data_IF_294620031336
#
_entry.id   IF_294620031336
#
_cell.length_a   1.000
_cell.length_b   1.000
_cell.length_c   1.000
_cell.angle_alpha   90.00
_cell.angle_beta   90.00
_cell.angle_gamma   90.00
#
_symmetry.space_group_name_H-M   'P 1'
#
loop_
_entity.id
_entity.type
_entity.pdbx_description
1 polymer ?
#
# COMPACT_ATOMS: atom_id res chain seq x y z
N UNK A 1 22.06 -2.80 -12.36
CA UNK A 1 21.67 -2.05 -10.99
C UNK A 1 21.75 -2.05 -9.79
N UNK A 2 22.28 -3.36 -8.93
CA UNK A 2 22.48 -3.56 -7.78
C UNK A 2 23.98 -2.85 -7.03
N UNK A 3 24.91 -2.37 -8.26
CA UNK A 3 25.83 -2.04 -7.89
C UNK A 3 25.77 -0.65 -8.13
N UNK A 4 24.46 0.01 -8.29
CA UNK A 4 24.22 1.61 -8.36
C UNK A 4 23.19 1.93 -7.28
N UNK A 5 22.43 1.56 -6.74
CA UNK A 5 21.54 1.22 -5.38
C UNK A 5 21.66 -0.37 -4.45
N UNK A 6 21.67 0.15 -3.56
CA UNK A 6 21.61 -0.86 -2.32
C UNK A 6 20.52 -1.20 -1.97
N UNK A 7 19.58 -1.60 -2.44
CA UNK A 7 18.25 -2.12 -2.56
C UNK A 7 18.29 -3.19 -0.85
N UNK A 8 17.91 -3.10 0.00
CA UNK A 8 18.07 -4.30 1.46
C UNK A 8 16.62 -4.69 1.39
N UNK A 9 15.26 -4.33 0.69
CA UNK A 9 14.51 -4.83 1.44
C UNK A 9 13.05 -4.33 0.26
N UNK A 10 11.77 -4.87 -0.10
CA UNK A 10 11.12 -4.42 -0.74
C UNK A 10 9.43 -4.24 0.11
N UNK A 11 8.86 -3.26 0.33
CA UNK A 11 7.08 -3.45 1.01
C UNK A 11 6.19 -3.00 0.30
N UNK A 12 6.00 -3.63 -1.19
CA UNK A 12 5.24 -3.22 -1.95
C UNK A 12 3.25 -3.60 -0.65
N UNK A 13 2.18 -2.78 -1.19
CA UNK A 13 1.26 -2.53 -0.78
C UNK A 13 0.33 -2.70 -1.83
N UNK A 14 -0.97 -3.39 -1.34
CA UNK A 14 -2.21 -3.70 -2.48
C UNK A 14 -2.03 -3.11 -3.68
N UNK A 15 -0.98 -4.11 -4.32
CA UNK A 15 -0.39 -3.99 -6.18
C UNK A 15 -1.33 -4.72 -6.43
N UNK A 16 -1.65 -4.81 -7.41
CA UNK A 16 -2.17 -5.67 -8.56
C UNK A 16 -1.13 -6.37 -9.45
N UNK A 17 -0.28 -7.24 -9.15
CA UNK A 17 0.80 -7.86 -9.71
C UNK A 17 0.45 -8.84 -11.11
N UNK A 18 -0.61 -9.36 -10.64
CA UNK A 18 -1.50 -10.38 -11.65
C UNK A 18 -2.62 -9.34 -12.27
N UNK A 19 -1.93 -8.67 -13.20
CA UNK A 19 -3.20 -7.69 -14.41
C UNK A 19 -3.77 -8.90 -14.94
N UNK A 20 -3.18 -9.89 -15.62
CA UNK A 20 -3.80 -10.84 -16.44
C UNK A 20 -4.90 -11.99 -15.79
N UNK A 21 -4.72 -12.59 -14.98
CA UNK A 21 -5.10 -13.47 -13.62
C UNK A 21 -6.17 -12.73 -12.68
N UNK A 22 -5.73 -12.82 -11.62
CA UNK A 22 -6.99 -12.67 -10.22
C UNK A 22 -7.43 -10.76 -10.83
N UNK A 23 -6.81 -9.84 -11.11
CA UNK A 23 -7.02 -8.43 -11.02
C UNK A 23 -7.94 -8.44 -12.07
N UNK A 24 -8.20 -9.43 -13.12
CA UNK A 24 -9.04 -9.10 -14.35
C UNK A 24 -10.20 -9.84 -14.25
N UNK A 25 -10.65 -10.59 -13.38
CA UNK A 25 -11.78 -10.85 -12.88
C UNK A 25 -12.66 -10.07 -12.42
N UNK A 26 -11.72 -8.58 -11.65
CA UNK A 26 -13.23 -7.26 -11.60
C UNK A 26 -14.18 -7.08 -12.79
N UNK A 27 -13.13 -7.11 -13.78
CA UNK A 27 -13.63 -6.40 -14.94
C UNK A 27 -14.95 -7.69 -15.81
N UNK A 28 -14.71 -8.77 -15.78
CA UNK A 28 -15.43 -10.07 -16.00
C UNK A 28 -16.81 -10.15 -14.98
N UNK A 29 -16.04 -9.87 -13.53
CA UNK A 29 -17.67 -9.80 -12.84
C UNK A 29 -18.62 -9.10 -12.88
N UNK A 30 -18.60 -7.96 -13.95
CA UNK A 30 -19.81 -6.98 -13.52
C UNK A 30 -20.22 -6.74 -12.24
N UNK A 31 -19.45 -6.44 -11.44
CA UNK A 31 -19.79 -6.84 -9.77
C UNK A 31 -19.49 -4.56 -9.54
N UNK A 32 -20.30 -4.51 -9.08
CA UNK A 32 -20.41 -2.68 -9.09
C UNK A 32 -18.93 -2.50 -8.29
N UNK A 33 -18.31 -1.53 -8.82
CA UNK A 33 -16.94 -1.35 -8.48
C UNK A 33 -16.71 0.79 -8.06
N UNK A 34 -16.03 0.57 -7.15
CA UNK A 34 -16.00 2.16 -6.29
C UNK A 34 -14.90 2.81 -7.17
N UNK A 35 -14.28 2.54 -8.01
CA UNK A 35 -13.45 3.04 -8.57
C UNK A 35 -13.42 3.05 -10.12
N UNK A 36 -14.47 2.94 -11.13
CA UNK A 36 -14.76 2.93 -12.41
C UNK A 36 -13.95 3.40 -13.06
N UNK A 37 -13.46 4.92 -12.63
CA UNK A 37 -12.50 5.44 -13.18
C UNK A 37 -11.03 4.85 -13.48
N UNK A 38 -10.61 3.63 -12.69
CA UNK A 38 -9.03 3.53 -13.13
C UNK A 38 -9.43 2.25 -14.22
N UNK A 39 -10.86 1.85 -15.15
CA UNK A 39 -10.97 1.14 -16.12
C UNK A 39 -11.00 2.32 -17.28
N UNK A 40 -11.22 3.36 -17.22
CA UNK A 40 -10.64 4.02 -18.30
C UNK A 40 -9.07 4.96 -18.21
N UNK A 41 -8.88 4.74 -17.50
CA UNK A 41 -7.48 5.04 -16.71
C UNK A 41 -6.14 3.96 -17.54
N UNK A 42 -6.88 2.77 -17.15
CA UNK A 42 -5.57 1.55 -17.44
C UNK A 42 -5.92 1.40 -19.24
N UNK A 43 -6.65 1.50 -19.99
CA UNK A 43 -7.37 1.66 -21.42
C UNK A 43 -6.56 2.48 -21.82
N UNK A 44 -7.20 3.90 -21.48
CA UNK A 44 -6.20 4.94 -21.87
C UNK A 44 -4.69 5.00 -22.08
N UNK A 45 -4.35 4.57 -20.87
CA UNK A 45 -2.78 4.41 -20.73
C UNK A 45 -2.23 3.32 -21.16
N UNK A 46 -2.80 2.13 -21.59
CA UNK A 46 -2.28 1.05 -22.21
C UNK A 46 -2.33 1.31 -23.87
N UNK A 47 -2.92 1.96 -24.18
CA UNK A 47 -3.47 2.06 -25.97
C UNK A 47 -2.12 3.42 -26.25
N UNK A 48 -1.79 4.38 -25.00
CA UNK A 48 -1.28 5.50 -25.60
C UNK A 48 0.13 4.78 -25.79
N UNK A 49 0.75 3.59 -24.88
CA UNK A 49 1.66 2.78 -25.14
C UNK A 49 1.79 2.07 -26.23
N UNK A 50 0.60 0.92 -26.30
CA UNK A 50 0.83 -0.03 -27.25
C UNK A 50 0.53 0.44 -28.36
N UNK A 51 -0.95 1.24 -28.63
CA UNK A 51 -1.51 1.85 -29.94
C UNK A 51 -2.93 1.00 -30.38
N UNK A 52 -3.05 -0.33 -29.92
CA UNK A 52 -3.60 -1.39 -30.74
C UNK A 52 -4.98 -1.82 -29.98
N UNK A 53 -5.07 -0.99 -29.10
CA UNK A 53 -6.19 -0.80 -28.09
C UNK A 53 -7.91 -0.64 -28.62
N UNK A 54 -7.67 0.73 -29.15
CA UNK A 54 -8.67 1.72 -30.08
C UNK A 54 -8.32 2.88 -30.78
N UNK A 55 -9.46 3.28 -31.60
CA UNK A 55 -8.70 4.45 -32.36
C UNK A 55 -9.27 5.70 -32.06
N UNK A 56 -10.83 5.63 -31.60
CA UNK A 56 -11.39 6.65 -30.83
C UNK A 56 -12.16 6.08 -29.29
N UNK A 57 -12.32 7.21 -28.99
CA UNK A 57 -12.92 7.02 -27.19
C UNK A 57 -14.11 6.25 -27.40
N UNK A 58 -14.96 6.68 -28.36
CA UNK A 58 -16.30 5.89 -28.90
C UNK A 58 -16.28 4.30 -29.15
N UNK A 59 -15.38 4.16 -29.60
CA UNK A 59 -14.86 2.40 -29.71
C UNK A 59 -14.78 1.28 -28.57
N UNK A 60 -14.89 2.11 -27.64
CA UNK A 60 -14.45 1.32 -26.19
C UNK A 60 -15.13 1.74 -25.30
N UNK A 61 -15.54 3.29 -25.08
CA UNK A 61 -16.94 4.11 -24.19
C UNK A 61 -18.29 4.13 -25.01
N UNK A 62 -19.09 3.92 -24.38
CA UNK A 62 -20.41 4.51 -24.57
C UNK A 62 -21.09 5.70 -24.78
N UNK A 63 -21.72 6.47 -25.35
CA UNK A 63 -22.54 7.90 -25.18
C UNK A 63 -22.68 7.90 -24.01
N UNK A 64 -22.71 8.72 -23.20
CA UNK A 64 -21.82 10.20 -23.38
C UNK A 64 -20.72 10.12 -22.68
N UNK A 65 -20.05 9.16 -22.42
CA UNK A 65 -18.69 8.67 -21.72
C UNK A 65 -17.48 8.95 -22.63
N UNK A 66 -17.83 8.65 -23.81
CA UNK A 66 -16.81 8.55 -25.15
C UNK A 66 -16.15 10.72 -25.11
N UNK A 67 -17.31 11.29 -24.71
CA UNK A 67 -16.65 12.54 -24.94
C UNK A 67 -16.48 13.31 -23.49
N UNK A 68 -17.39 12.90 -22.49
CA UNK A 68 -16.98 13.59 -21.32
C UNK A 68 -15.91 13.04 -20.52
N UNK A 69 -15.66 11.68 -20.59
CA UNK A 69 -14.40 11.45 -19.71
C UNK A 69 -12.71 11.85 -19.99
N UNK A 70 -12.58 11.73 -21.68
CA UNK A 70 -11.29 11.50 -21.95
C UNK A 70 -10.99 13.29 -21.41
N UNK A 71 -11.95 14.18 -21.27
CA UNK A 71 -11.31 15.89 -20.41
C UNK A 71 -10.76 15.55 -19.10
N UNK A 72 -11.24 14.48 -18.21
CA UNK A 72 -10.68 14.39 -16.92
C UNK A 72 -9.04 13.73 -17.11
N UNK A 73 -8.36 13.07 -18.26
CA UNK A 73 -7.34 12.42 -18.35
C UNK A 73 -6.30 13.71 -18.38
N UNK A 74 -6.19 15.12 -18.00
CA UNK A 74 -5.28 16.07 -18.75
C UNK A 74 -3.80 15.82 -17.75
N UNK A 75 -4.50 15.43 -16.30
CA UNK A 75 -3.34 15.46 -15.42
C UNK A 75 -3.48 16.14 -14.31
N UNK A 76 -4.62 16.88 -14.42
CA UNK A 76 -5.15 18.04 -13.11
C UNK A 76 -6.37 17.36 -12.43
N UNK A 77 -7.03 16.65 -12.67
CA UNK A 77 -8.15 16.03 -12.05
C UNK A 77 -7.96 15.04 -11.29
N UNK A 78 -8.08 15.21 -9.88
CA UNK A 78 -8.30 13.58 -9.11
C UNK A 78 -9.10 12.56 -9.23
N UNK A 79 -8.70 11.39 -9.24
CA UNK A 79 -9.95 10.21 -9.51
C UNK A 79 -11.04 10.35 -9.22
N UNK A 80 -11.31 10.71 -8.04
CA UNK A 80 -12.88 11.10 -7.41
C UNK A 80 -13.35 12.04 -8.70
N UNK A 81 -12.90 12.86 -9.15
CA UNK A 81 -13.66 13.55 -10.11
C UNK A 81 -14.12 12.97 -11.20
N UNK A 82 -13.25 11.68 -11.71
CA UNK A 82 -13.97 10.96 -12.81
C UNK A 82 -14.47 9.63 -12.20
N UNK A 83 -14.66 9.59 -11.36
CA UNK A 83 -15.18 8.55 -10.96
C UNK A 83 -16.99 8.98 -10.32
N UNK A 84 -16.72 10.14 -9.91
CA UNK A 84 -18.08 10.51 -10.06
C UNK A 84 -19.09 11.68 -11.31
N UNK A 85 -18.02 10.96 -12.41
CA UNK A 85 -18.75 10.82 -13.72
C UNK A 85 -19.47 9.74 -14.62
N UNK A 86 -19.00 8.75 -13.78
CA UNK A 86 -18.67 7.17 -14.08
C UNK A 86 -19.90 6.23 -13.68
N UNK A 87 -21.14 5.62 -13.64
CA UNK A 87 -21.65 4.71 -13.46
C UNK A 87 -20.97 3.59 -12.41
N UNK A 88 -21.23 3.02 -11.05
CA UNK A 88 -20.45 2.37 -10.62
C UNK A 88 -20.28 0.56 -11.29
N UNK A 89 -20.77 0.39 -12.43
CA UNK A 89 -20.70 -1.04 -13.19
C UNK A 89 -20.16 -0.86 -14.84
N UNK A 90 -19.16 -1.58 -14.76
CA UNK A 90 -18.07 -1.23 -16.02
C UNK A 90 -19.29 -1.85 -17.69
N UNK A 91 -19.96 -2.52 -17.74
CA UNK A 91 -21.10 -2.51 -18.80
C UNK A 91 -21.63 -1.47 -19.08
N UNK A 92 -22.04 -0.12 -17.84
CA UNK A 92 -22.50 0.74 -17.94
C UNK A 92 -22.21 2.25 -19.06
N UNK A 93 -20.72 1.59 -18.96
CA UNK A 93 -19.98 3.01 -19.98
C UNK A 93 -18.83 2.24 -20.85
N UNK A 94 -18.70 1.41 -20.67
CA UNK A 94 -17.70 0.05 -21.44
C UNK A 94 -18.29 -0.34 -22.80
N UNK A 95 -18.32 -0.32 -24.07
CA UNK A 95 -19.09 -0.96 -25.20
C UNK A 95 -19.09 -2.38 -25.00
N UNK A 96 -20.24 -3.08 -25.47
CA UNK A 96 -21.05 -4.36 -25.06
C UNK A 96 -19.89 -5.09 -25.76
N UNK A 97 -19.32 -5.02 -26.66
CA UNK A 97 -18.79 -5.50 -27.80
C UNK A 97 -17.34 -5.83 -27.05
N UNK A 98 -16.63 -4.62 -26.82
CA UNK A 98 -15.81 -4.87 -26.09
C UNK A 98 -15.40 -5.94 -25.01
N UNK A 99 -16.57 -5.55 -24.09
CA UNK A 99 -17.02 -7.03 -22.88
C UNK A 99 -16.87 -8.20 -23.28
N UNK A 100 -17.70 -7.94 -23.75
CA UNK A 100 -18.16 -9.74 -25.13
C UNK A 100 -16.58 -10.32 -25.80
N UNK A 101 -15.93 -9.39 -26.35
CA UNK A 101 -14.78 -9.90 -26.79
C UNK A 101 -13.65 -10.16 -25.59
N UNK A 102 -13.46 -9.60 -24.93
CA UNK A 102 -12.29 -9.36 -23.88
C UNK A 102 -13.03 -11.03 -22.66
N UNK A 103 -13.75 -11.41 -22.53
CA UNK A 103 -14.44 -12.54 -21.90
C UNK A 103 -14.84 -13.70 -23.49
N UNK A 104 -14.98 -13.38 -23.97
CA UNK A 104 -15.09 -14.67 -25.02
C UNK A 104 -13.33 -14.82 -25.29
N UNK A 105 -12.06 -14.24 -24.70
CA UNK A 105 -10.90 -14.93 -24.86
C UNK A 105 -10.34 -14.71 -24.07
N UNK A 106 -11.14 -15.18 -23.08
CA UNK A 106 -10.49 -15.04 -21.71
C UNK A 106 -9.82 -16.38 -21.27
N UNK A 107 -9.82 -17.43 -22.07
CA UNK A 107 -9.00 -18.30 -21.87
C UNK A 107 -8.36 -18.71 -22.81
N UNK A 108 -8.09 -18.19 -23.99
CA UNK A 108 -7.29 -17.93 -25.50
C UNK A 108 -5.71 -17.02 -25.05
N UNK A 109 -6.64 -15.80 -24.35
CA UNK A 109 -5.77 -14.58 -24.10
C UNK A 109 -5.73 -13.73 -25.23
N UNK A 110 -6.49 -14.01 -26.50
CA UNK A 110 -5.86 -13.36 -28.09
C UNK A 110 -6.39 -12.19 -28.09
N UNK A 111 -7.31 -11.19 -27.05
CA UNK A 111 -7.29 -9.99 -27.33
C UNK A 111 -6.22 -9.50 -26.73
N UNK A 112 -6.52 -8.25 -27.71
CA UNK A 112 -5.14 -6.71 -27.62
C UNK A 112 -4.74 -6.72 -26.41
N UNK A 113 -6.41 -6.20 -25.47
CA UNK A 113 -6.55 -6.07 -23.90
C UNK A 113 -5.86 -7.00 -22.76
N UNK A 114 -5.84 -8.18 -23.38
CA UNK A 114 -5.38 -9.79 -22.69
C UNK A 114 -3.74 -9.73 -22.83
N UNK A 115 -3.34 -9.13 -23.81
CA UNK A 115 -1.93 -9.14 -24.31
C UNK A 115 -1.30 -8.16 -24.31
N UNK A 116 -1.86 -7.05 -23.80
CA UNK A 116 -1.51 -5.94 -22.93
C UNK A 116 -1.01 -5.73 -21.38
N UNK A 117 -2.22 -6.59 -20.92
CA UNK A 117 -2.25 -7.43 -19.60
C UNK A 117 -1.03 -8.05 -18.85
N UNK A 118 -0.67 -9.13 -19.91
CA UNK A 118 -0.20 -10.33 -19.72
C UNK A 118 1.38 -9.13 -20.09
N UNK A 119 1.70 -8.39 -20.72
CA UNK A 119 3.24 -7.85 -21.07
C UNK A 119 3.62 -6.66 -19.68
N UNK A 120 2.74 -6.38 -18.67
CA UNK A 120 2.47 -5.82 -17.46
C UNK A 120 2.23 -6.60 -16.31
N UNK A 121 2.30 -7.82 -16.69
CA UNK A 121 2.27 -9.25 -14.84
C UNK A 121 4.00 -8.67 -14.51
N UNK A 122 3.59 -8.53 -13.34
CA UNK A 122 4.82 -8.24 -12.64
C UNK A 122 4.69 -9.21 -11.04
N UNK A 123 4.74 -10.22 -11.54
CA UNK A 123 4.86 -11.47 -10.21
C UNK A 123 5.68 -12.60 -10.55
N UNK A 124 5.84 -12.93 -11.83
CA UNK A 124 6.71 -14.43 -11.67
C UNK A 124 8.13 -13.99 -12.26
N UNK A 125 8.95 -13.59 -11.29
CA UNK A 125 10.13 -13.83 -11.22
C UNK A 125 10.91 -14.11 -9.83
N UNK A 126 12.28 -14.01 -9.71
CA UNK A 126 12.74 -13.87 -8.40
C UNK A 126 13.48 -12.62 -7.60
N UNK A 127 12.66 -11.83 -7.24
CA UNK A 127 13.52 -10.94 -6.24
C UNK A 127 14.42 -11.13 -5.67
N UNK A 128 15.37 -10.51 -5.58
CA UNK A 128 16.78 -10.75 -5.28
C UNK A 128 16.90 -10.46 -3.51
N UNK A 129 15.74 -9.54 -3.26
CA UNK A 129 16.24 -8.81 -2.18
C UNK A 129 15.05 -9.44 -1.09
N UNK A 130 14.52 -9.54 0.04
CA UNK A 130 13.47 -9.68 1.00
C UNK A 130 12.44 -9.28 0.61
N UNK A 131 10.94 -9.25 0.53
CA UNK A 131 10.05 -9.10 0.13
C UNK A 131 8.68 -9.22 1.02
N UNK A 132 7.81 -8.19 1.37
CA UNK A 132 7.18 -8.55 1.78
C UNK A 132 5.56 -7.74 1.39
N UNK A 133 4.84 -8.56 0.70
CA UNK A 133 3.49 -7.83 0.16
C UNK A 133 2.18 -7.64 0.95
N UNK A 134 1.86 -6.39 1.38
CA UNK A 134 0.92 -6.30 2.35
C UNK A 134 -0.41 -6.25 1.52
N UNK A 135 -1.51 -6.92 2.41
CA UNK A 135 -3.02 -6.87 1.57
C UNK A 135 -3.77 -6.90 2.73
N UNK A 136 -5.14 -6.20 2.67
CA UNK A 136 -5.96 -6.72 3.07
C UNK A 136 -7.35 -7.40 2.48
N UNK A 137 -8.15 -7.91 3.27
CA UNK A 137 -9.29 -9.21 2.51
C UNK A 137 -10.76 -7.88 2.05
N UNK A 138 -10.67 -7.29 2.36
CA UNK A 138 -11.99 -6.61 2.08
C UNK A 138 -11.51 -5.12 1.23
N UNK A 139 -10.40 -5.20 0.16
CA UNK A 139 -9.78 -4.34 -0.41
C UNK A 139 -10.70 -4.26 -1.31
N UNK A 140 -11.77 -3.22 -1.87
CA UNK A 140 -12.49 -3.32 -2.86
C UNK A 140 -12.10 -2.49 -4.24
N UNK A 141 -10.61 -2.39 -3.97
CA UNK A 141 -10.36 -1.84 -5.07
C UNK A 141 -9.18 -2.80 -6.46
N UNK A 142 -7.89 -3.43 -5.36
CA UNK A 142 -7.21 -4.40 -5.55
C UNK A 142 -7.85 -5.65 -5.15
N UNK A 143 -7.80 -6.73 -5.83
CA UNK A 143 -8.08 -8.08 -5.16
C UNK A 143 -6.74 -8.89 -4.43
N UNK A 144 -7.05 -8.92 -3.33
CA UNK A 144 -6.03 -9.45 -1.97
C UNK A 144 -4.83 -10.56 -2.95
N UNK A 145 -5.52 -11.45 -3.93
CA UNK A 145 -5.32 -12.70 -4.63
C UNK A 145 -4.03 -12.16 -5.51
N UNK A 146 -4.00 -10.66 -6.10
CA UNK A 146 -3.05 -10.47 -6.37
C UNK A 146 -1.83 -10.58 -5.75
N UNK A 147 -1.36 -10.10 -4.90
CA UNK A 147 -0.35 -10.77 -3.49
C UNK A 147 -0.16 -12.01 -2.97
N UNK A 148 -1.27 -13.17 -3.13
CA UNK A 148 -0.89 -13.98 -2.52
C UNK A 148 0.08 -15.22 -4.22
N UNK A 149 -0.94 -14.33 -5.33
CA UNK A 149 -0.47 -15.25 -6.45
C UNK A 149 1.28 -14.53 -6.69
N UNK A 150 1.27 -13.69 -6.53
CA UNK A 150 2.84 -13.01 -6.76
C UNK A 150 3.73 -13.54 -5.66
N UNK A 151 2.99 -13.79 -4.09
CA UNK A 151 4.33 -14.29 -3.01
C UNK A 151 4.50 -15.82 -3.78
N UNK A 152 3.42 -16.59 -4.13
CA UNK A 152 3.57 -18.22 -4.72
C UNK A 152 4.22 -18.37 -5.81
N UNK A 153 4.44 -17.55 -6.70
CA UNK A 153 5.42 -17.67 -7.81
C UNK A 153 6.52 -17.34 -7.92
N UNK A 154 6.89 -15.79 -7.01
CA UNK A 154 8.02 -15.20 -6.31
C UNK A 154 8.88 -16.30 -5.32
N UNK A 155 7.95 -17.12 -4.68
CA UNK A 155 8.85 -18.27 -4.16
C UNK A 155 9.11 -19.34 -4.65
N UNK A 156 8.30 -19.97 -5.60
CA UNK A 156 8.62 -20.72 -6.32
C UNK A 156 9.89 -20.95 -6.90
N UNK A 157 10.08 -19.42 -7.56
CA UNK A 157 11.29 -18.95 -8.02
C UNK A 157 12.70 -18.95 -6.94
N UNK A 158 12.46 -18.99 -6.02
CA UNK A 158 13.15 -18.98 -4.81
C UNK A 158 13.53 -18.27 -4.09
N UNK A 159 12.25 -16.93 -4.59
CA UNK A 159 12.60 -15.83 -3.22
C UNK A 159 12.56 -15.75 -2.02
N UNK A 160 12.81 -14.77 -1.14
CA UNK A 160 13.04 -14.60 0.28
C UNK A 160 11.07 -13.43 -0.13
N UNK A 161 10.26 -14.17 -0.21
CA UNK A 161 8.80 -13.05 -0.02
C UNK A 161 7.48 -13.93 0.72
N UNK A 162 7.52 -13.00 1.61
CA UNK A 162 6.21 -13.22 1.96
C UNK A 162 4.61 -12.41 1.62
N UNK A 163 3.38 -12.87 2.00
CA UNK A 163 2.46 -11.98 1.59
C UNK A 163 1.96 -12.33 2.79
N UNK A 164 1.60 -11.11 3.49
CA UNK A 164 1.20 -10.21 4.71
C UNK A 164 0.09 -10.02 4.94
N UNK A 165 -1.03 -10.35 5.54
CA UNK A 165 -2.84 -10.13 5.38
C UNK A 165 -2.35 -8.88 6.75
N UNK A 166 -2.66 -7.53 6.68
CA UNK A 166 -3.33 -6.96 7.42
C UNK A 166 -4.69 -6.78 7.99
N UNK A 167 -5.62 -7.41 7.55
CA UNK A 167 -6.93 -7.57 8.42
C UNK A 167 -7.82 -6.88 7.11
N UNK A 168 -9.07 -7.26 7.60
CA UNK A 168 -10.32 -7.25 6.59
C UNK A 168 -10.94 -5.67 6.60
N UNK A 169 -9.92 -4.97 6.05
CA UNK A 169 -10.10 -3.60 5.58
C UNK A 169 -10.20 -3.19 4.24
N UNK A 170 -11.14 -2.22 3.65
CA UNK A 170 -11.19 -1.51 2.31
C UNK A 170 -9.62 -1.06 1.99
N UNK A 171 -9.99 -0.77 0.76
CA UNK A 171 -8.76 -0.14 -0.15
C UNK A 171 -7.97 0.88 0.67
N UNK A 172 -8.80 2.47 1.05
CA UNK A 172 -8.26 3.22 1.56
C UNK A 172 -7.97 2.87 3.43
N UNK A 173 -8.50 1.96 3.93
CA UNK A 173 -8.69 1.34 5.35
C UNK A 173 -7.04 0.47 5.38
N UNK A 174 -6.78 -0.27 4.56
CA UNK A 174 -5.48 -0.92 4.20
C UNK A 174 -4.22 -0.24 4.27
N UNK A 175 -4.40 1.23 4.39
CA UNK A 175 -3.19 2.22 4.50
C UNK A 175 -2.48 1.94 5.41
N UNK A 176 -3.01 2.61 6.49
CA UNK A 176 -2.49 2.91 7.62
C UNK A 176 -1.88 1.18 8.00
N UNK A 177 -2.49 0.21 8.33
CA UNK A 177 -1.98 -1.19 8.69
C UNK A 177 -0.70 -1.74 7.81
N UNK A 178 -0.92 -1.67 6.35
CA UNK A 178 0.26 -2.13 5.26
C UNK A 178 1.54 -1.28 5.19
N UNK A 179 1.44 0.28 5.33
CA UNK A 179 2.63 0.99 5.88
C UNK A 179 3.26 0.87 6.84
N UNK A 180 2.50 0.59 8.22
CA UNK A 180 3.12 0.00 9.50
C UNK A 180 3.71 -1.12 9.11
N UNK A 181 3.21 -1.99 8.36
CA UNK A 181 4.00 -3.48 7.67
C UNK A 181 5.54 -2.80 7.39
N UNK A 182 5.55 -1.99 6.53
CA UNK A 182 6.49 -1.40 5.20
C UNK A 182 7.78 -0.98 6.31
N UNK A 183 7.18 -0.16 7.29
CA UNK A 183 7.80 0.21 8.46
C UNK A 183 9.18 -0.51 9.22
N UNK A 184 7.77 -1.32 9.27
CA UNK A 184 8.40 -2.82 10.30
C UNK A 184 9.36 -3.33 9.83
N UNK A 185 9.31 -3.72 8.24
CA UNK A 185 9.89 -4.20 7.68
C UNK A 185 11.83 -3.77 7.12
N UNK A 186 11.40 -2.51 6.91
CA UNK A 186 12.57 -1.55 6.89
C UNK A 186 13.16 -1.11 8.40
N UNK A 187 12.94 -0.80 9.11
CA UNK A 187 13.44 -1.09 10.65
C UNK A 187 14.25 -1.98 10.77
N UNK A 188 13.64 -3.36 10.54
CA UNK A 188 14.31 -4.52 10.50
C UNK A 188 15.61 -4.26 9.64
N UNK A 189 16.16 -3.83 8.81
CA UNK A 189 17.33 -3.25 7.75
C UNK A 189 17.87 -2.09 8.33
N UNK A 190 17.89 -1.08 9.66
CA UNK A 190 18.40 -0.24 9.78
C UNK A 190 19.46 -0.81 10.72
N UNK A 191 20.84 0.18 9.99
CA UNK A 191 22.02 -0.34 10.93
C UNK A 191 21.64 1.03 11.61
N UNK A 192 21.58 0.27 13.17
CA UNK A 192 21.80 0.97 13.98
C UNK A 192 23.32 1.81 14.12
N UNK A 193 22.90 3.11 14.50
CA UNK A 193 24.49 4.03 14.60
C UNK A 193 25.73 3.09 15.16
N UNK A 194 26.41 2.69 14.89
CA UNK A 194 27.53 2.34 15.62
C UNK A 194 28.30 3.17 16.60
N UNK A 195 28.25 2.87 17.63
CA UNK A 195 28.76 3.49 19.11
C UNK A 195 29.75 3.13 18.96
N UNK A 196 31.05 4.16 18.62
CA UNK A 196 32.44 4.42 18.87
C UNK A 196 32.83 4.27 20.81
N UNK A 197 31.99 3.91 21.24
CA UNK A 197 32.39 3.45 23.01
C UNK A 197 31.44 2.88 24.01
N UNK A 198 32.02 2.11 24.98
CA UNK A 198 31.41 1.32 25.59
C UNK A 198 30.22 1.77 26.03
N UNK A 199 29.89 2.56 26.92
CA UNK A 199 29.12 3.76 27.38
C UNK A 199 28.16 3.92 27.03
N UNK A 200 27.73 3.54 25.57
CA UNK A 200 26.77 4.26 24.80
C UNK A 200 25.82 2.83 24.72
N UNK A 201 26.64 1.93 24.69
CA UNK A 201 26.02 0.44 24.43
C UNK A 201 24.58 0.23 25.54
N UNK A 202 24.89 0.50 26.78
CA UNK A 202 24.18 0.21 28.06
C UNK A 202 23.16 1.51 28.07
N UNK A 203 23.23 2.22 27.24
CA UNK A 203 22.55 3.44 27.46
C UNK A 203 20.32 3.40 26.38
N UNK A 204 20.80 2.03 25.76
CA UNK A 204 19.54 1.79 24.52
C UNK A 204 18.24 1.22 25.72
N UNK A 205 17.94 1.91 25.78
CA UNK A 205 16.37 1.42 26.47
C UNK A 205 15.73 0.80 24.64
N UNK A 206 14.73 -0.50 25.01
CA UNK A 206 13.93 -0.77 23.97
C UNK A 206 12.34 -0.31 24.52
N UNK A 207 11.83 0.42 23.61
CA UNK A 207 10.55 1.11 23.84
C UNK A 207 10.00 0.06 22.97
N UNK A 208 8.59 -0.16 23.54
CA UNK A 208 7.43 -0.79 23.37
C UNK A 208 6.28 -0.33 23.28
N UNK A 209 5.45 -0.18 22.34
CA UNK A 209 4.18 0.82 22.79
C UNK A 209 2.88 -0.43 21.83
N UNK A 210 2.22 -0.69 23.04
CA UNK A 210 0.66 -1.65 22.49
C UNK A 210 -0.51 -0.42 23.31
N UNK A 211 -1.73 -0.95 22.68
CA UNK A 211 -1.56 -1.78 21.57
C UNK A 211 -1.35 -1.11 20.01
N UNK A 212 -0.32 -1.81 19.50
CA UNK A 212 -0.22 -1.25 17.92
C UNK A 212 -0.52 -1.71 16.91
N UNK A 213 -1.77 -1.13 15.83
CA UNK A 213 -2.44 0.29 15.76
C UNK A 213 -3.02 0.22 17.27
N UNK A 214 -3.22 1.35 17.62
CA UNK A 214 -3.62 2.45 18.48
C UNK A 214 -4.91 2.86 18.40
N UNK A 215 -6.04 3.09 19.13
CA UNK A 215 -6.96 4.22 19.27
C UNK A 215 -6.89 5.45 20.06
N UNK A 216 -7.40 5.48 21.17
CA UNK A 216 -7.33 6.53 21.97
C UNK A 216 -5.80 6.72 23.00
N UNK A 217 -4.94 5.68 23.10
CA UNK A 217 -4.22 5.15 23.85
C UNK A 217 -2.95 4.38 23.47
N UNK A 218 -2.10 4.48 24.16
CA UNK A 218 -0.96 3.40 24.43
C UNK A 218 -0.53 3.13 25.76
N UNK A 219 -0.09 1.95 26.09
CA UNK A 219 1.20 1.84 27.13
C UNK A 219 2.37 1.75 26.24
N UNK A 220 3.35 2.23 27.39
CA UNK A 220 4.98 2.54 27.06
C UNK A 220 5.66 1.36 28.07
N UNK A 221 6.72 0.61 27.37
CA UNK A 221 7.27 -0.03 28.38
C UNK A 221 8.69 -0.11 27.33
N UNK A 222 9.46 -0.52 28.79
CA UNK A 222 10.56 -0.49 28.52
C UNK A 222 11.52 1.03 29.11
N UNK A 223 10.86 1.70 29.64
CA UNK A 223 10.93 2.99 30.18
C UNK A 223 11.80 2.75 31.70
N UNK A 224 13.16 2.99 32.14
CA UNK A 224 13.65 2.87 33.72
C UNK A 224 12.41 2.66 34.87
N UNK A 225 12.55 1.45 35.25
CA UNK A 225 11.35 1.81 36.77
C UNK A 225 11.86 2.61 37.23
N UNK A 226 10.81 3.44 37.95
CA UNK A 226 10.51 4.28 39.54
C UNK A 226 11.42 5.27 38.85
N UNK A 227 11.48 5.97 37.73
CA UNK A 227 11.83 6.92 36.63
C UNK A 227 11.03 7.87 35.78
N UNK A 228 10.96 9.12 35.65
CA UNK A 228 10.44 9.81 34.78
C UNK A 228 11.01 10.03 33.41
N UNK A 229 10.11 9.83 32.20
CA UNK A 229 11.00 10.33 31.18
C UNK A 229 10.27 11.51 30.50
N UNK A 230 10.73 11.99 29.03
CA UNK A 230 10.22 12.79 28.47
C UNK A 230 9.99 12.21 27.03
N UNK A 231 8.83 12.64 26.45
CA UNK A 231 7.87 11.62 25.28
C UNK A 231 7.57 12.73 24.04
N UNK A 232 8.63 12.92 23.18
CA UNK A 232 8.41 13.34 21.74
C UNK A 232 7.17 12.33 20.88
N UNK A 233 6.10 13.08 20.46
CA UNK A 233 5.92 12.46 19.03
C UNK A 233 5.86 12.93 17.88
N UNK A 234 6.59 12.94 16.79
CA UNK A 234 6.45 13.27 15.58
C UNK A 234 5.81 12.58 14.58
N UNK A 235 5.20 13.53 13.44
CA UNK A 235 4.76 13.00 12.44
C UNK A 235 5.86 12.58 11.65
N UNK A 236 5.11 11.65 10.53
CA UNK A 236 6.68 11.00 9.60
C UNK A 236 7.14 11.95 8.75
N UNK A 237 6.50 12.88 8.59
CA UNK A 237 6.97 14.45 7.95
C UNK A 237 8.21 14.93 8.86
N UNK A 238 8.59 14.25 10.12
CA UNK A 238 9.60 15.18 11.37
C UNK A 238 9.01 16.29 12.04
N UNK A 239 7.63 16.83 11.75
CA UNK A 239 6.63 17.56 12.66
C UNK A 239 6.63 17.21 13.72
N UNK A 240 6.99 17.66 15.31
CA UNK A 240 6.70 17.42 16.66
C UNK A 240 5.34 17.93 16.49
N UNK A 241 4.48 16.70 17.15
CA UNK A 241 2.75 16.34 17.33
C UNK A 241 2.16 16.74 18.59
N UNK A 242 3.18 15.83 19.31
CA UNK A 242 2.72 16.31 20.80
C UNK A 242 3.92 15.62 21.58
N UNK A 243 4.14 16.34 23.11
CA UNK A 243 5.00 15.97 23.68
C UNK A 243 4.73 16.12 25.15
N UNK A 244 5.40 15.24 26.16
CA UNK A 244 4.99 14.79 28.24
C UNK A 244 6.45 14.91 28.20
N UNK A 245 6.00 15.73 29.09
CA UNK A 245 7.51 16.09 29.80
C UNK A 245 7.78 15.16 31.41
N UNK A 246 6.70 14.53 31.05
CA UNK A 246 6.64 13.63 32.29
C UNK A 246 5.69 12.55 32.03
N UNK A 247 6.49 10.93 31.90
CA UNK A 247 5.82 9.44 31.41
C UNK A 247 6.76 8.77 31.77
N UNK A 248 5.95 7.54 33.22
CA UNK A 248 6.58 6.55 33.47
C UNK A 248 6.49 5.45 32.92
N UNK A 249 7.14 3.89 33.43
CA UNK A 249 7.32 3.18 32.45
C UNK A 249 5.99 2.15 32.99
N UNK A 250 4.96 1.48 31.92
CA UNK A 250 3.92 1.27 31.61
C UNK A 250 2.25 2.24 32.05
N UNK A 251 2.99 3.63 31.71
CA UNK A 251 2.16 4.78 31.87
C UNK A 251 1.18 4.36 30.17
N UNK A 252 -0.44 4.79 30.48
CA UNK A 252 -1.28 5.14 29.65
C UNK A 252 -0.56 6.35 29.13
N UNK A 253 -0.29 6.46 27.71
CA UNK A 253 -0.31 7.86 26.86
C UNK A 253 -1.49 7.90 26.14
N UNK A 254 -1.82 9.01 27.15
CA UNK A 254 -3.21 9.85 25.69
C UNK A 254 -3.04 10.35 24.61
N UNK A 255 -3.30 9.58 23.19
CA UNK A 255 -3.35 10.00 21.65
C UNK A 255 -4.17 11.03 21.30
N UNK A 256 -5.38 11.21 22.75
CA UNK A 256 -6.76 12.06 22.52
C UNK A 256 -6.30 13.51 21.57
N UNK A 257 -6.44 14.09 20.52
CA UNK A 257 -6.38 14.88 19.86
C UNK A 257 -4.90 14.66 18.09
N UNK A 258 -4.70 13.83 18.44
CA UNK A 258 -3.98 13.13 17.18
C UNK A 258 -4.92 12.36 16.40
N UNK A 259 -4.53 13.19 15.28
CA UNK A 259 -5.27 12.80 13.41
C UNK A 259 -4.59 11.16 13.60
N UNK A 260 -5.78 10.19 12.80
CA UNK A 260 -5.13 8.88 12.41
C UNK A 260 -3.95 9.50 11.51
N UNK A 261 -3.06 8.43 11.29
CA UNK A 261 -1.47 8.68 11.11
C UNK A 261 -0.99 7.63 11.53
N UNK A 262 0.37 7.35 11.29
CA UNK A 262 1.64 6.90 11.47
C UNK A 262 2.73 8.00 12.34
N UNK A 263 3.09 7.71 13.63
CA UNK A 263 3.84 8.30 14.46
C UNK A 263 5.29 7.99 14.85
N UNK A 264 6.59 8.56 14.86
CA UNK A 264 7.38 8.34 15.59
C UNK A 264 7.65 8.46 16.75
N UNK A 265 7.82 8.10 17.47
CA UNK A 265 7.68 8.23 19.16
C UNK A 265 9.76 8.19 19.56
N UNK A 266 9.51 9.12 20.34
CA UNK A 266 11.16 8.79 21.03
C UNK A 266 11.02 9.31 22.52
N UNK A 267 11.85 8.65 23.23
CA UNK A 267 11.24 8.54 24.84
C UNK A 267 13.12 9.24 25.19
N UNK A 268 12.97 10.26 25.85
CA UNK A 268 14.48 10.46 26.74
C UNK A 268 14.55 10.06 27.90
N UNK A 269 14.96 9.05 28.49
CA UNK A 269 15.43 9.11 30.18
C UNK A 269 16.64 9.02 31.14
N UNK A 270 16.81 10.43 31.35
CA UNK A 270 18.00 11.05 31.37
C UNK A 270 19.07 10.96 30.69
N UNK A 271 19.84 9.89 30.56
CA UNK A 271 21.11 9.56 29.14
C UNK A 271 21.08 9.09 28.39
N UNK A 272 19.60 7.90 28.62
CA UNK A 272 18.95 7.13 27.70
C UNK A 272 18.23 7.68 26.56
N UNK A 273 17.96 7.41 25.13
CA UNK A 273 16.98 7.78 24.31
C UNK A 273 16.66 6.24 23.70
N UNK A 274 15.44 6.24 23.50
CA UNK A 274 14.90 5.40 22.27
C UNK A 274 14.04 5.69 21.51
N UNK A 275 14.08 5.21 20.26
CA UNK A 275 12.52 5.47 19.70
C UNK A 275 11.45 3.97 19.42
N UNK A 276 10.28 4.17 18.92
CA UNK A 276 9.42 3.42 18.37
C UNK A 276 8.62 4.05 17.51
N UNK A 277 7.55 3.34 16.84
CA UNK A 277 6.45 3.91 15.97
C UNK A 277 4.81 3.21 16.39
N UNK A 278 4.22 3.83 16.26
CA UNK A 278 2.63 3.86 16.58
C UNK A 278 2.26 3.76 15.50
N UNK A 279 1.07 3.25 14.79
CA UNK A 279 0.16 3.59 14.25
C UNK A 279 -1.54 3.76 14.66
N UNK A 280 -1.87 5.21 14.76
CA UNK A 280 -3.06 5.70 15.49
C UNK A 280 -4.09 5.15 14.05
N UNK A 281 -4.98 5.10 14.40
CA UNK A 281 -6.58 4.71 13.80
C UNK A 281 -7.45 5.87 13.86
#
# INVERSE_FOLDING_TARGET
MYSEFNVLAAGPASGPYNLSGSQSQSILSNAPYSNPGYVCYLLFGLNRVYGDLYTNYSDILKSPYDQIIPPYFDGTYPMDSVNAQLPSKINDFIQDSVLQNFANASTTKSHPLWQALIKNDNYDWNPSVPMELYYCTQDEQVAFQNSLDAAMAMSANGANVSAINKGAFTHGGCVLPALSGAIDLFSSYETACQYVRLEDYTRQLTLHCYPNPATNEIRLTGIVENTEAELWIYGVGGQLVKHYSHVKNEELVSLAGITPGIYLLKVRNGDHTATAHISKL
#
